data_IF_411041028149
#
_entry.id   IF_411041028149
#
_cell.length_a   1.000
_cell.length_b   1.000
_cell.length_c   1.000
_cell.angle_alpha   90.00
_cell.angle_beta   90.00
_cell.angle_gamma   90.00
#
_symmetry.space_group_name_H-M   'P 1'
#
loop_
_entity.id
_entity.type
_entity.pdbx_description
1 polymer ?
#
# COMPACT_ATOMS: atom_id res chain seq x y z
N UNK A 1 12.16 -15.71 28.80
CA UNK A 1 10.97 -14.47 28.12
C UNK A 1 11.23 -14.36 26.63
N UNK A 2 12.35 -13.19 26.68
CA UNK A 2 13.05 -13.02 25.14
C UNK A 2 12.95 -13.80 23.87
N UNK A 3 13.30 -15.33 24.16
CA UNK A 3 13.24 -16.13 23.89
C UNK A 3 11.70 -17.23 22.98
N UNK A 4 11.36 -17.00 24.14
CA UNK A 4 9.77 -17.93 24.52
C UNK A 4 9.01 -17.11 23.04
N UNK A 5 8.82 -15.73 23.13
CA UNK A 5 8.34 -14.73 22.11
C UNK A 5 8.78 -15.31 20.92
N UNK A 6 9.74 -14.69 20.93
CA UNK A 6 10.57 -14.79 19.31
C UNK A 6 10.60 -16.18 18.47
N UNK A 7 11.04 -16.96 19.81
CA UNK A 7 10.18 -18.67 18.67
C UNK A 7 9.34 -19.18 19.18
N UNK A 8 8.54 -18.89 19.59
CA UNK A 8 7.27 -20.03 19.97
C UNK A 8 6.15 -18.54 19.24
N UNK A 9 6.66 -17.56 19.90
CA UNK A 9 5.04 -15.95 19.67
C UNK A 9 5.05 -15.72 17.77
N UNK A 10 6.35 -15.61 17.55
CA UNK A 10 6.37 -15.31 16.61
C UNK A 10 5.69 -15.86 15.32
N UNK A 11 5.99 -17.19 15.71
CA UNK A 11 5.77 -18.62 14.66
C UNK A 11 4.51 -18.17 14.63
N UNK A 12 3.50 -18.69 15.81
CA UNK A 12 2.03 -18.48 16.19
C UNK A 12 1.65 -16.91 15.31
N UNK A 13 2.19 -15.83 15.85
CA UNK A 13 1.37 -14.80 14.93
C UNK A 13 1.43 -14.73 13.67
N UNK A 14 2.58 -15.18 12.41
CA UNK A 14 2.81 -14.92 11.53
C UNK A 14 1.77 -16.16 10.83
N UNK A 15 1.39 -17.78 11.72
CA UNK A 15 0.71 -18.71 11.07
C UNK A 15 -0.81 -17.66 10.76
N UNK A 16 -1.22 -17.02 12.37
CA UNK A 16 -2.64 -16.28 11.98
C UNK A 16 -3.07 -15.58 11.30
N UNK A 17 -1.69 -14.45 10.95
CA UNK A 17 -1.74 -13.45 9.82
C UNK A 17 -1.46 -14.09 8.52
N UNK A 18 -1.35 -15.15 8.50
CA UNK A 18 -1.12 -15.65 7.23
C UNK A 18 -3.00 -16.59 6.90
N UNK A 19 -3.53 -17.27 7.59
CA UNK A 19 -4.46 -17.70 7.82
C UNK A 19 -5.76 -16.55 7.06
N UNK A 20 -6.03 -15.65 8.33
CA UNK A 20 -6.51 -13.99 8.30
C UNK A 20 -5.86 -13.75 6.98
N UNK A 21 -5.03 -13.67 6.43
CA UNK A 21 -5.06 -13.21 4.47
C UNK A 21 -5.16 -13.79 3.77
N UNK A 22 -5.37 -14.99 3.91
CA UNK A 22 -6.18 -16.35 2.95
C UNK A 22 -7.58 -16.32 2.74
N UNK A 23 -8.12 -15.58 4.29
CA UNK A 23 -9.50 -15.59 4.31
C UNK A 23 -10.18 -14.02 3.35
N UNK A 24 -9.28 -13.21 3.90
CA UNK A 24 -9.68 -11.78 3.90
C UNK A 24 -9.58 -11.84 2.27
N UNK A 25 -8.18 -12.33 1.32
CA UNK A 25 -8.32 -12.47 -0.19
C UNK A 25 -9.15 -13.25 -1.08
N UNK A 26 -9.52 -14.39 -0.21
CA UNK A 26 -10.90 -15.10 -0.44
C UNK A 26 -11.98 -13.95 -0.81
N UNK A 27 -12.41 -13.63 0.40
CA UNK A 27 -13.68 -12.92 0.62
C UNK A 27 -13.21 -11.58 -0.47
N UNK A 28 -12.14 -11.05 -0.77
CA UNK A 28 -12.01 -9.82 -1.89
C UNK A 28 -12.36 -10.70 -3.07
N UNK A 29 -11.72 -11.38 -3.41
CA UNK A 29 -11.98 -12.03 -4.83
C UNK A 29 -13.22 -12.30 -4.90
N UNK A 30 -13.62 -12.93 -4.46
CA UNK A 30 -15.64 -13.51 -4.51
C UNK A 30 -16.20 -12.19 -4.50
N UNK A 31 -16.07 -11.32 -3.83
CA UNK A 31 -16.92 -9.95 -3.73
C UNK A 31 -16.63 -9.10 -5.58
N UNK A 32 -15.46 -9.59 -6.46
CA UNK A 32 -15.09 -8.97 -7.02
C UNK A 32 -15.93 -9.29 -8.72
N UNK A 33 -16.65 -10.73 -8.31
CA UNK A 33 -17.24 -11.35 -9.22
C UNK A 33 -16.72 -11.84 -10.39
N UNK A 34 -15.25 -11.63 -10.79
CA UNK A 34 -14.77 -11.91 -11.57
C UNK A 34 -13.82 -10.62 -12.69
N UNK A 35 -14.44 -9.48 -12.14
CA UNK A 35 -13.95 -7.99 -12.78
C UNK A 35 -12.78 -7.28 -11.84
N UNK A 36 -12.26 -8.03 -11.13
CA UNK A 36 -10.72 -7.96 -10.72
C UNK A 36 -10.46 -7.06 -9.53
N UNK A 37 -9.83 -6.42 -8.50
CA UNK A 37 -9.91 -6.18 -7.50
C UNK A 37 -9.25 -4.76 -7.65
N UNK A 38 -9.88 -3.89 -7.22
CA UNK A 38 -9.89 -2.36 -7.38
C UNK A 38 -9.24 -1.82 -5.34
N UNK A 39 -7.86 -1.81 -5.67
CA UNK A 39 -7.23 -1.81 -4.80
C UNK A 39 -6.67 -0.31 -4.50
N UNK A 40 -6.70 0.13 -3.06
CA UNK A 40 -5.81 1.36 -2.25
C UNK A 40 -4.73 0.91 -1.48
N UNK A 41 -3.75 2.02 -1.72
CA UNK A 41 -2.54 1.52 -0.92
C UNK A 41 -1.85 2.89 -0.36
N UNK A 42 -1.65 2.46 1.24
CA UNK A 42 -1.19 3.62 1.94
C UNK A 42 0.05 3.15 2.84
N UNK A 43 1.06 4.28 2.90
CA UNK A 43 2.06 3.88 3.85
C UNK A 43 2.28 4.28 4.92
N UNK A 44 2.76 4.48 6.26
CA UNK A 44 2.51 4.18 7.35
C UNK A 44 3.71 4.80 8.30
N UNK A 45 4.17 5.40 8.89
CA UNK A 45 5.71 5.61 9.14
C UNK A 45 5.69 5.93 10.45
N UNK A 46 6.70 5.65 10.46
CA UNK A 46 6.67 5.34 12.89
C UNK A 46 7.30 6.66 13.44
N UNK A 47 7.73 7.75 12.28
CA UNK A 47 8.23 8.84 12.35
C UNK A 47 7.60 10.02 11.33
N UNK A 48 7.71 11.76 11.49
CA UNK A 48 7.41 12.30 10.63
C UNK A 48 9.15 12.26 9.78
N UNK A 49 8.78 12.81 8.43
CA UNK A 49 9.88 13.11 7.51
C UNK A 49 11.03 12.42 6.85
N UNK A 50 12.23 12.78 6.67
CA UNK A 50 13.46 11.80 6.14
C UNK A 50 13.80 11.01 7.03
N UNK A 51 13.86 10.81 8.32
CA UNK A 51 14.14 10.05 9.24
C UNK A 51 13.39 8.59 10.06
N UNK A 52 12.47 8.72 9.31
CA UNK A 52 11.56 6.99 9.14
C UNK A 52 12.30 5.86 9.23
N UNK A 53 12.27 5.29 10.33
CA UNK A 53 13.18 4.03 10.22
C UNK A 53 12.42 2.92 10.10
N UNK A 54 11.16 2.95 10.10
CA UNK A 54 10.26 1.79 9.81
C UNK A 54 9.57 2.66 9.01
N UNK A 55 8.10 1.61 7.94
CA UNK A 55 7.39 1.99 7.31
C UNK A 55 6.09 0.67 7.11
N UNK A 56 5.00 0.53 7.38
CA UNK A 56 4.33 -0.26 6.94
C UNK A 56 3.22 0.10 5.49
N UNK A 57 3.48 -0.49 4.73
CA UNK A 57 2.43 -0.29 3.28
C UNK A 57 1.13 -1.38 3.56
N UNK A 58 0.33 -0.85 3.82
CA UNK A 58 -1.50 -1.69 3.20
C UNK A 58 -1.90 -1.33 2.26
N UNK A 59 -2.60 -2.60 1.67
CA UNK A 59 -3.04 -2.46 0.40
C UNK A 59 -4.94 -2.84 0.55
N UNK A 60 -5.32 -2.54 0.63
CA UNK A 60 -7.17 -2.36 0.72
C UNK A 60 -7.54 -2.42 -0.42
N UNK A 61 -8.72 -3.55 -0.35
CA UNK A 61 -9.52 -3.56 -1.30
C UNK A 61 -10.60 -2.52 -1.32
N UNK A 62 -11.08 -1.80 -2.41
CA UNK A 62 -11.81 -0.53 -2.28
C UNK A 62 -13.14 -1.03 -2.15
N UNK A 63 -13.81 -2.62 -2.45
CA UNK A 63 -14.91 -2.85 -2.88
C UNK A 63 -15.23 -3.22 -0.86
N UNK A 64 -14.44 -3.91 -0.88
CA UNK A 64 -14.83 -4.81 0.96
C UNK A 64 -14.52 -4.10 1.90
N UNK A 65 -13.30 -3.15 2.00
CA UNK A 65 -12.91 -2.54 2.74
C UNK A 65 -11.75 -3.12 3.88
N UNK A 66 -11.79 -4.30 3.07
CA UNK A 66 -10.55 -5.29 3.31
C UNK A 66 -9.45 -5.32 3.27
N UNK A 67 -8.25 -5.06 4.54
CA UNK A 67 -7.00 -5.16 3.90
C UNK A 67 -6.32 -6.56 3.77
N UNK A 68 -5.98 -6.19 2.50
CA UNK A 68 -5.53 -7.68 1.84
C UNK A 68 -4.00 -8.06 1.83
N UNK A 69 -2.97 -7.27 1.82
CA UNK A 69 -1.49 -7.41 2.21
C UNK A 69 -1.25 -6.63 2.94
N UNK A 70 -0.51 -6.47 3.94
CA UNK A 70 0.61 -6.07 4.73
C UNK A 70 1.88 -5.62 4.40
N UNK A 71 2.92 -5.05 4.01
CA UNK A 71 4.54 -5.24 3.82
C UNK A 71 5.20 -4.09 5.15
N UNK A 72 5.93 -5.23 6.02
CA UNK A 72 6.37 -4.24 6.85
C UNK A 72 7.57 -4.31 6.08
N UNK A 73 8.16 -2.69 6.31
CA UNK A 73 9.73 -2.62 5.65
C UNK A 73 10.40 -1.40 6.86
N UNK A 74 11.62 -1.87 6.87
CA UNK A 74 12.94 -0.85 7.64
C UNK A 74 13.59 0.06 6.42
N UNK A 75 14.31 0.72 6.94
CA UNK A 75 15.27 1.63 6.05
C UNK A 75 16.46 0.62 5.92
N UNK A 76 16.92 -0.25 6.59
CA UNK A 76 18.00 -0.71 6.27
C UNK A 76 17.97 -2.31 5.49
N UNK A 77 16.49 -2.24 5.03
CA UNK A 77 16.28 -3.49 3.78
C UNK A 77 16.88 -3.17 2.58
N UNK A 78 17.12 -4.22 1.60
CA UNK A 78 17.57 -4.26 0.16
C UNK A 78 16.18 -3.58 -0.72
N UNK A 79 17.52 -2.15 -1.56
CA UNK A 79 16.35 -1.45 -2.08
C UNK A 79 15.65 -0.11 -1.59
N UNK A 80 15.81 0.03 -0.36
CA UNK A 80 15.51 1.03 0.10
C UNK A 80 16.61 2.11 0.20
N UNK A 81 18.09 1.77 0.10
CA UNK A 81 19.09 2.43 0.40
C UNK A 81 19.31 3.41 1.79
N UNK A 82 18.78 2.88 2.60
CA UNK A 82 18.66 4.26 4.20
C UNK A 82 17.65 4.86 3.93
N UNK A 83 17.18 5.18 2.62
CA UNK A 83 16.28 6.52 2.31
C UNK A 83 14.62 5.87 2.33
N UNK A 84 14.11 6.76 3.73
CA UNK A 84 12.86 6.41 4.29
C UNK A 84 12.01 7.06 2.76
N UNK A 85 11.73 7.76 2.06
CA UNK A 85 10.71 7.88 0.98
C UNK A 85 10.81 6.99 0.03
N UNK A 86 11.77 6.24 -0.08
CA UNK A 86 11.64 4.43 -1.12
C UNK A 86 11.14 3.75 -0.06
N UNK A 87 11.04 3.38 1.32
CA UNK A 87 9.92 2.50 1.61
C UNK A 87 8.88 2.10 1.15
N UNK A 88 7.79 3.11 0.52
CA UNK A 88 6.45 3.23 0.49
C UNK A 88 6.97 2.65 -1.00
N UNK A 89 7.54 3.27 -1.95
CA UNK A 89 7.37 2.37 -2.93
C UNK A 89 7.89 1.28 -3.22
N UNK A 90 8.64 0.63 -2.24
CA UNK A 90 9.01 -0.57 -2.51
C UNK A 90 8.38 -1.56 -1.15
N UNK A 91 7.60 -1.23 -0.80
CA UNK A 91 6.47 -1.64 -0.01
C UNK A 91 5.06 -1.68 -1.01
N UNK A 92 4.85 -0.91 -2.06
CA UNK A 92 3.85 -0.79 -3.06
C UNK A 92 4.01 -1.98 -3.51
N UNK A 93 4.74 -1.82 -4.28
CA UNK A 93 5.41 -3.26 -4.82
C UNK A 93 5.72 -4.51 -4.56
N UNK A 94 5.85 -4.34 -3.67
CA UNK A 94 6.18 -5.81 -2.99
C UNK A 94 4.75 -6.84 -2.93
N UNK A 95 3.96 -5.47 -1.97
CA UNK A 95 2.67 -6.13 -1.63
C UNK A 95 2.09 -6.44 -3.10
N UNK A 96 1.89 -5.41 -3.96
CA UNK A 96 1.31 -5.47 -5.61
C UNK A 96 1.69 -7.27 -5.81
N UNK A 97 3.00 -7.41 -6.14
CA UNK A 97 3.59 -8.50 -6.79
C UNK A 97 3.04 -9.43 -6.03
N UNK A 98 3.19 -9.80 -4.77
CA UNK A 98 2.62 -10.68 -3.81
C UNK A 98 0.92 -11.04 -4.41
N UNK A 99 0.26 -9.85 -4.44
CA UNK A 99 -0.86 -10.38 -4.80
C UNK A 99 -1.03 -10.98 -6.11
N UNK A 100 -0.01 -10.61 -7.42
CA UNK A 100 -0.07 -11.47 -8.29
C UNK A 100 -0.01 -12.30 -8.51
N UNK A 101 1.51 -13.01 -7.81
CA UNK A 101 2.00 -14.40 -7.53
C UNK A 101 0.96 -15.37 -6.66
N UNK A 102 0.42 -14.96 -6.05
CA UNK A 102 -1.47 -15.40 -5.56
C UNK A 102 -2.23 -15.33 -6.63
N UNK A 103 -2.56 -15.30 -7.87
CA UNK A 103 -3.33 -14.79 -8.46
C UNK A 103 -4.15 -14.68 -8.67
N UNK A 104 -4.26 -13.25 -7.45
CA UNK A 104 -5.15 -12.46 -7.45
C UNK A 104 -5.47 -11.33 -8.61
N UNK A 105 -6.78 -11.17 -9.29
CA UNK A 105 -6.62 -10.19 -10.36
C UNK A 105 -6.92 -8.84 -9.66
N UNK A 106 -5.72 -8.02 -10.46
CA UNK A 106 -5.94 -6.34 -10.10
C UNK A 106 -6.43 -5.57 -11.37
N UNK A 107 -7.24 -4.98 -10.94
CA UNK A 107 -7.57 -4.11 -12.28
C UNK A 107 -7.44 -2.99 -12.08
N UNK A 108 -7.49 -2.34 -10.81
CA UNK A 108 -7.46 -0.85 -10.54
C UNK A 108 -6.11 -0.79 -8.96
N UNK A 109 -5.65 0.33 -8.87
CA UNK A 109 -4.85 0.90 -8.11
C UNK A 109 -5.03 2.29 -8.06
N UNK A 110 -5.41 2.68 -6.63
CA UNK A 110 -5.90 4.30 -6.09
C UNK A 110 -4.89 4.23 -5.24
N UNK A 111 -4.00 5.73 -5.54
CA UNK A 111 -2.50 5.75 -4.69
C UNK A 111 -2.90 7.34 -4.86
N UNK A 112 -2.23 7.93 -4.16
CA UNK A 112 -1.14 9.08 -3.87
C UNK A 112 -0.67 9.88 -5.01
N UNK A 113 -0.45 11.27 -5.36
CA UNK A 113 0.40 11.52 -6.19
C UNK A 113 2.13 11.01 -6.26
N UNK A 114 2.35 10.24 -5.56
CA UNK A 114 3.44 9.79 -5.54
C UNK A 114 4.53 9.38 -6.37
N UNK A 115 5.48 10.00 -7.02
CA UNK A 115 6.44 9.79 -8.43
C UNK A 115 6.71 9.06 -8.73
N UNK A 116 7.55 8.27 -7.38
CA UNK A 116 7.96 7.19 -7.79
C UNK A 116 7.33 5.78 -7.14
N UNK A 117 6.59 5.86 -6.40
CA UNK A 117 5.76 4.72 -6.74
C UNK A 117 4.94 4.54 -8.11
N UNK A 118 4.67 5.77 -8.69
CA UNK A 118 4.52 5.63 -10.01
C UNK A 118 5.27 4.82 -10.89
N UNK A 119 6.26 5.66 -10.79
CA UNK A 119 7.44 5.06 -12.01
C UNK A 119 8.17 3.77 -11.58
N UNK A 120 8.14 3.43 -10.51
CA UNK A 120 8.18 1.61 -9.83
C UNK A 120 7.42 0.93 -10.67
N UNK A 121 5.98 0.92 -9.71
CA UNK A 121 5.31 0.14 -10.74
C UNK A 121 4.68 0.53 -11.90
N UNK A 122 5.69 0.97 -12.65
CA UNK A 122 5.42 1.17 -14.35
C UNK A 122 6.27 0.68 -14.95
N UNK A 123 7.76 0.70 -14.55
CA UNK A 123 8.78 -0.38 -14.96
C UNK A 123 8.91 -1.91 -14.70
N UNK A 124 7.75 -2.46 -13.58
CA UNK A 124 7.94 -3.49 -13.02
C UNK A 124 7.11 -4.09 -13.70
N UNK A 125 7.12 -5.72 -14.40
CA UNK A 125 6.64 -6.24 -15.72
C UNK A 125 4.92 -6.81 -15.05
N UNK A 126 5.29 -7.08 -13.59
CA UNK A 126 4.09 -7.94 -13.42
C UNK A 126 2.91 -6.75 -13.03
N UNK A 127 3.05 -5.49 -13.00
CA UNK A 127 2.35 -4.10 -12.30
C UNK A 127 1.96 -3.34 -13.06
N UNK A 128 2.54 -3.26 -14.37
CA UNK A 128 2.45 -2.42 -15.64
C UNK A 128 1.15 -2.05 -16.28
N UNK A 129 0.51 -3.44 -16.05
CA UNK A 129 -1.35 -3.62 -16.66
C UNK A 129 -1.88 -2.96 -16.10
N UNK A 130 -1.73 -2.60 -14.40
CA UNK A 130 -2.69 -2.08 -13.71
C UNK A 130 -3.06 -0.53 -13.95
N UNK A 131 -4.60 -0.64 -13.58
CA UNK A 131 -5.06 0.68 -14.49
C UNK A 131 -4.73 1.46 -13.15
N UNK A 132 -4.21 2.72 -12.86
CA UNK A 132 -3.77 3.58 -11.66
C UNK A 132 -4.51 5.09 -11.88
N UNK A 133 -5.27 5.26 -10.88
CA UNK A 133 -6.28 6.29 -10.65
C UNK A 133 -5.90 7.07 -9.31
N UNK A 134 -6.15 8.38 -9.44
CA UNK A 134 -5.65 9.20 -8.31
C UNK A 134 -6.42 8.85 -6.86
N UNK A 135 -6.51 9.35 -6.01
CA UNK A 135 -6.76 9.91 -4.66
C UNK A 135 -7.61 11.14 -4.80
N UNK A 136 -8.89 10.68 -4.60
CA UNK A 136 -9.57 12.03 -4.91
C UNK A 136 -9.41 13.01 -4.14
N UNK A 137 -9.35 12.63 -2.39
CA UNK A 137 -8.95 13.01 -1.49
C UNK A 137 -7.84 14.21 -1.39
N UNK A 138 -6.52 13.23 -2.00
CA UNK A 138 -5.89 13.99 -2.46
C UNK A 138 -5.53 15.20 -3.21
N UNK A 139 -6.67 14.80 -4.38
CA UNK A 139 -6.69 16.28 -5.48
C UNK A 139 -7.26 17.24 -4.67
N UNK A 140 -8.46 16.85 -4.06
CA UNK A 140 -9.40 17.67 -3.12
C UNK A 140 -8.76 19.08 -2.14
N UNK A 141 -7.80 18.06 -1.30
CA UNK A 141 -6.70 18.79 -0.76
C UNK A 141 -6.13 20.11 -1.09
N UNK A 142 -5.36 19.74 -2.58
CA UNK A 142 -4.53 20.71 -3.42
C UNK A 142 -5.41 22.02 -3.92
N UNK A 143 -6.64 21.58 -4.39
CA UNK A 143 -7.60 22.86 -4.78
C UNK A 143 -8.25 23.09 -3.95
N UNK A 144 -8.64 22.66 -2.78
CA UNK A 144 -9.27 23.62 -1.48
C UNK A 144 -8.04 25.03 -1.45
N UNK A 145 -6.49 24.36 -1.28
CA UNK A 145 -5.91 26.19 -1.70
C UNK A 145 -5.74 26.72 -2.19
N UNK A 146 -6.43 26.82 -3.64
CA UNK A 146 -6.34 27.69 -4.60
C UNK A 146 -7.92 28.16 -4.54
N UNK A 147 -8.86 27.14 -4.12
CA UNK A 147 -10.40 27.45 -3.86
C UNK A 147 -10.10 29.02 -3.11
N UNK A 148 -9.61 28.84 -1.78
CA UNK A 148 -9.26 29.82 -1.02
C UNK A 148 -8.66 30.70 -1.37
N UNK A 149 -7.84 30.93 -2.15
CA UNK A 149 -7.34 32.07 -2.81
C UNK A 149 -7.66 33.18 -3.56
N UNK A 150 -8.65 32.29 -4.32
CA UNK A 150 -10.02 33.04 -4.97
C UNK A 150 -11.00 34.23 -4.11
N UNK A 151 -10.99 33.86 -2.85
CA UNK A 151 -12.08 34.23 -1.77
C UNK A 151 -12.02 35.47 -1.52
N UNK A 152 -10.14 35.80 -0.89
CA UNK A 152 -9.38 36.52 -0.51
C UNK A 152 -9.26 37.69 -1.34
N UNK A 153 -9.25 37.65 -2.79
CA UNK A 153 -9.38 38.69 -3.72
C UNK A 153 -10.35 39.32 -4.10
N UNK A 154 -11.72 38.75 -4.19
CA UNK A 154 -12.94 39.00 -4.23
C UNK A 154 -13.60 39.37 -3.07
N UNK A 155 -12.90 39.98 -1.88
CA UNK A 155 -13.24 40.44 -0.64
C UNK A 155 -12.67 42.33 -0.93
#
# INVERSE_FOLDING_TARGET
MRKTIREIGSVAIERVYAGWEETVREVAVNASEGDGLQVSIDGQYDSPGFTSSNCKVTTIDCHTKLAISGVALSKKEDGIDGMSIRMESEGALRALVDLVNHNIPIKKLVSDQNAMVMKKLREHPKTAHIERKLDWWHVQKHMRKEWWKVRVESE
#
